data_IF_530920912202
#
_entry.id   IF_530920912202
#
_cell.length_a   1.000
_cell.length_b   1.000
_cell.length_c   1.000
_cell.angle_alpha   90.00
_cell.angle_beta   90.00
_cell.angle_gamma   90.00
#
_symmetry.space_group_name_H-M   'P 1'
#
loop_
_entity.id
_entity.type
_entity.pdbx_description
1 polymer ?
#
# COMPACT_ATOMS: atom_id res chain seq x y z
N UNK A 1 -18.70 7.86 -5.84
CA UNK A 1 -17.59 8.24 -5.62
C UNK A 1 -16.76 8.74 -6.55
N UNK A 2 -16.35 10.12 -7.17
CA UNK A 2 -15.74 10.87 -8.29
C UNK A 2 -14.91 10.13 -8.89
N UNK A 3 -14.78 9.67 -9.79
CA UNK A 3 -13.93 8.83 -11.10
C UNK A 3 -13.29 9.82 -11.40
N UNK A 4 -12.57 10.63 -10.90
CA UNK A 4 -11.73 11.84 -11.13
C UNK A 4 -10.35 10.93 -11.21
N UNK A 5 -9.53 10.59 -12.60
CA UNK A 5 -8.11 9.81 -12.78
C UNK A 5 -6.86 10.68 -11.52
N UNK A 6 -6.53 9.58 -11.21
CA UNK A 6 -5.13 9.72 -10.21
C UNK A 6 -4.37 10.36 -11.10
N UNK A 7 -4.25 12.15 -10.94
CA UNK A 7 -2.71 12.77 -11.77
C UNK A 7 -1.51 12.33 -11.02
N UNK A 8 -1.03 11.49 -11.24
CA UNK A 8 1.07 11.22 -10.91
C UNK A 8 1.73 12.45 -11.55
N UNK A 9 2.09 13.37 -10.04
CA UNK A 9 3.26 14.21 -10.35
C UNK A 9 4.51 13.97 -9.71
N UNK A 10 5.38 14.30 -10.86
CA UNK A 10 6.94 14.12 -10.99
C UNK A 10 7.94 14.37 -9.60
N UNK A 11 8.43 13.66 -8.81
CA UNK A 11 9.55 14.10 -7.76
C UNK A 11 10.25 13.22 -7.38
N UNK A 12 10.84 13.47 -6.03
CA UNK A 12 12.25 12.72 -5.44
C UNK A 12 11.25 11.98 -4.50
N UNK A 13 10.72 11.45 -4.07
CA UNK A 13 10.08 10.93 -2.95
C UNK A 13 9.55 9.49 -3.76
N UNK A 14 9.32 9.06 -5.02
CA UNK A 14 9.33 8.05 -5.88
C UNK A 14 9.17 7.93 -7.14
N UNK A 15 9.94 7.47 -8.42
CA UNK A 15 9.67 7.17 -9.82
C UNK A 15 7.94 7.60 -10.24
N UNK A 16 8.28 7.87 -11.05
CA UNK A 16 6.00 7.37 -11.71
C UNK A 16 5.72 5.98 -11.65
N UNK A 17 7.23 4.96 -12.06
CA UNK A 17 6.86 3.72 -12.18
C UNK A 17 6.29 3.32 -10.92
N UNK A 18 7.05 3.47 -9.86
CA UNK A 18 6.63 3.13 -8.74
C UNK A 18 5.58 3.70 -7.88
N UNK A 19 5.11 5.14 -8.19
CA UNK A 19 4.01 5.28 -8.26
C UNK A 19 2.57 4.65 -8.83
N UNK A 20 2.95 4.32 -10.14
CA UNK A 20 1.85 3.26 -10.31
C UNK A 20 1.79 2.20 -10.37
N UNK A 21 2.88 1.35 -9.98
CA UNK A 21 2.85 0.12 -9.23
C UNK A 21 1.88 0.09 -8.08
N UNK A 22 2.24 1.36 -7.05
CA UNK A 22 1.54 1.27 -5.68
C UNK A 22 0.29 1.39 -6.32
N UNK A 23 -0.28 2.56 -6.51
CA UNK A 23 -1.50 3.19 -7.58
C UNK A 23 -2.38 1.74 -7.98
N UNK A 24 -1.53 0.82 -8.54
CA UNK A 24 -2.16 -0.32 -9.24
C UNK A 24 -2.65 -1.63 -7.90
N UNK A 25 -1.89 -1.61 -6.91
CA UNK A 25 -1.79 -2.55 -5.98
C UNK A 25 -3.40 -1.83 -5.01
N UNK A 26 -3.24 -0.78 -4.85
CA UNK A 26 -4.59 -0.42 -4.24
C UNK A 26 -6.01 0.09 -4.81
N UNK A 27 -5.46 0.18 -6.36
CA UNK A 27 -7.08 -0.34 -6.89
C UNK A 27 -7.34 -1.56 -6.50
N UNK A 28 -6.64 -2.90 -6.68
CA UNK A 28 -6.73 -4.12 -6.56
C UNK A 28 -7.39 -4.25 -5.14
N UNK A 29 -6.64 -3.37 -3.67
CA UNK A 29 -7.52 -3.45 -2.87
C UNK A 29 -8.98 -2.85 -2.23
N UNK A 30 -9.06 -2.12 -3.01
CA UNK A 30 -10.20 -1.18 -3.37
C UNK A 30 -11.35 -2.27 -4.02
N UNK A 31 -10.90 -2.55 -4.72
CA UNK A 31 -11.85 -3.61 -5.68
C UNK A 31 -11.73 -5.08 -4.45
N UNK A 32 -11.30 -5.34 -3.54
CA UNK A 32 -11.13 -6.63 -2.67
C UNK A 32 -12.24 -5.63 -1.60
N UNK A 33 -12.34 -4.63 -1.21
CA UNK A 33 -12.92 -3.96 -0.16
C UNK A 33 -14.38 -3.78 -0.53
N UNK A 34 -14.75 -3.55 -1.67
CA UNK A 34 -15.87 -3.60 -2.74
C UNK A 34 -16.62 -5.05 -2.10
N UNK A 35 -15.68 -6.25 -2.90
CA UNK A 35 -15.89 -7.47 -2.80
C UNK A 35 -16.44 -7.83 -1.20
N UNK A 36 -15.92 -7.39 -0.24
CA UNK A 36 -16.40 -8.04 0.97
C UNK A 36 -17.69 -6.65 1.46
N UNK A 37 -18.01 -5.66 1.16
CA UNK A 37 -19.07 -5.20 0.90
C UNK A 37 -20.28 -5.74 0.68
N UNK A 38 -20.06 -6.33 -0.45
CA UNK A 38 -21.02 -7.04 -1.11
C UNK A 38 -21.38 -8.36 -0.17
N UNK A 39 -20.47 -9.03 0.24
CA UNK A 39 -20.41 -10.37 1.07
C UNK A 39 -20.59 -9.83 2.61
N UNK A 40 -20.93 -9.08 3.11
CA UNK A 40 -21.39 -8.46 4.24
C UNK A 40 -23.15 -8.28 3.83
N UNK A 41 -22.94 -7.60 3.11
CA UNK A 41 -24.20 -6.93 2.45
C UNK A 41 -25.13 -8.28 1.91
N UNK A 42 -24.82 -9.39 1.70
CA UNK A 42 -25.38 -10.50 1.14
C UNK A 42 -25.46 -11.71 2.34
N UNK A 43 -25.12 -11.37 3.03
CA UNK A 43 -24.67 -12.58 4.51
C UNK A 43 -25.90 -12.84 4.84
N UNK A 44 -26.24 -14.33 5.22
CA UNK A 44 -27.69 -14.52 5.64
C UNK A 44 -27.87 -15.36 6.75
N UNK A 45 -27.07 -16.61 6.35
CA UNK A 45 -26.33 -17.48 7.22
C UNK A 45 -25.04 -17.02 8.25
N UNK A 46 -24.77 -17.70 9.64
CA UNK A 46 -23.36 -17.58 10.54
C UNK A 46 -22.37 -17.87 9.24
N UNK A 47 -22.57 -19.41 8.56
CA UNK A 47 -21.66 -19.97 7.87
C UNK A 47 -20.66 -18.68 7.04
N UNK A 48 -21.73 -17.79 6.39
CA UNK A 48 -21.12 -16.27 5.32
C UNK A 48 -20.18 -15.50 5.90
N UNK A 49 -19.80 -15.73 7.37
CA UNK A 49 -19.27 -14.90 7.83
C UNK A 49 -17.74 -15.46 7.95
N UNK A 50 -17.37 -16.75 7.74
CA UNK A 50 -16.22 -17.36 7.49
C UNK A 50 -15.67 -16.89 6.32
N UNK A 51 -16.36 -16.76 5.05
CA UNK A 51 -15.93 -16.10 3.57
C UNK A 51 -15.66 -15.03 3.53
N UNK A 52 -16.43 -13.83 4.93
CA UNK A 52 -16.18 -12.31 4.79
C UNK A 52 -14.74 -12.34 5.81
N UNK A 53 -14.55 -12.95 6.78
CA UNK A 53 -13.14 -13.13 7.14
C UNK A 53 -12.49 -13.37 6.44
N UNK A 54 -11.90 -14.64 5.92
CA UNK A 54 -11.21 -14.58 4.68
C UNK A 54 -10.69 -13.73 3.21
N UNK A 55 -12.00 -12.98 3.07
CA UNK A 55 -11.34 -12.03 1.84
C UNK A 55 -11.20 -10.52 2.83
N UNK A 56 -11.35 -10.26 3.78
CA UNK A 56 -10.87 -9.48 5.28
C UNK A 56 -9.72 -9.30 5.68
N UNK A 57 -9.45 -10.82 5.28
CA UNK A 57 -7.94 -11.21 5.76
C UNK A 57 -7.35 -10.96 4.39
N UNK A 58 -7.38 -11.45 3.50
CA UNK A 58 -6.64 -11.22 2.03
C UNK A 58 -6.87 -9.74 1.73
N UNK A 59 -7.72 -8.64 1.97
CA UNK A 59 -7.37 -7.01 1.94
C UNK A 59 -6.33 -6.78 2.70
N UNK A 60 -6.81 -7.16 3.75
CA UNK A 60 -5.57 -6.61 5.01
C UNK A 60 -3.79 -7.20 4.43
N UNK A 61 -3.98 -8.38 4.04
CA UNK A 61 -2.24 -8.85 3.85
C UNK A 61 -2.25 -8.11 2.42
N UNK A 62 -3.03 -7.32 1.50
CA UNK A 62 -2.44 -6.84 -0.07
C UNK A 62 -2.50 -5.51 0.44
N UNK A 63 -3.14 -4.96 1.52
CA UNK A 63 -2.51 -3.88 1.70
C UNK A 63 -1.38 -3.73 2.12
N UNK A 64 -1.12 -4.68 3.24
CA UNK A 64 0.24 -4.73 4.29
C UNK A 64 1.52 -4.83 2.95
N UNK A 65 1.47 -5.42 2.47
CA UNK A 65 1.76 -5.56 0.84
C UNK A 65 2.04 -4.06 -0.03
N UNK A 66 1.53 -3.57 0.12
CA UNK A 66 1.52 -1.93 -0.82
C UNK A 66 2.30 -1.30 0.29
N UNK A 67 1.98 -1.23 1.64
CA UNK A 67 3.12 -0.28 2.76
C UNK A 67 4.31 -0.96 2.80
N UNK A 68 4.49 -2.45 2.81
CA UNK A 68 5.95 -2.71 2.52
C UNK A 68 6.72 -2.39 1.15
N UNK A 69 6.08 -2.26 0.06
CA UNK A 69 6.42 -1.90 -0.87
C UNK A 69 6.99 -0.59 -1.34
N UNK A 70 5.66 0.44 -0.68
CA UNK A 70 6.08 2.06 -0.40
C UNK A 70 7.61 2.17 0.08
N UNK A 71 7.93 1.34 1.23
CA UNK A 71 8.98 1.71 2.44
C UNK A 71 10.03 1.24 1.61
N UNK A 72 9.97 -0.06 1.26
CA UNK A 72 11.31 -0.05 0.45
C UNK A 72 11.90 0.43 -0.65
N UNK A 73 10.82 1.12 -1.59
CA UNK A 73 10.40 1.62 -3.09
C UNK A 73 10.96 3.11 -2.44
N UNK A 74 10.42 3.89 -1.74
CA UNK A 74 11.08 5.04 -0.61
C UNK A 74 12.58 5.05 -0.02
N UNK A 75 12.81 3.92 0.60
CA UNK A 75 14.91 3.81 1.13
C UNK A 75 15.31 3.65 -0.45
N UNK A 76 15.26 2.70 -1.34
CA UNK A 76 16.15 2.31 -3.17
C UNK A 76 16.07 3.98 -3.10
N UNK A 77 14.84 4.83 -3.13
CA UNK A 77 15.09 5.90 -4.17
C UNK A 77 15.14 7.22 -3.36
N UNK A 78 15.25 7.08 -2.06
CA UNK A 78 15.75 8.23 -1.33
C UNK A 78 17.21 8.10 -1.38
N UNK A 79 18.12 6.96 -0.57
CA UNK A 79 19.41 6.78 -0.87
C UNK A 79 20.22 6.63 -1.88
N UNK A 80 19.67 6.46 -3.24
CA UNK A 80 20.26 6.95 -4.35
C UNK A 80 20.11 8.41 -4.58
N UNK A 81 19.08 9.38 -4.45
CA UNK A 81 19.29 10.78 -4.24
C UNK A 81 19.51 11.73 -3.14
N UNK A 82 20.46 11.10 -2.26
CA UNK A 82 21.20 11.39 -1.47
C UNK A 82 22.35 12.23 -1.99
N UNK A 83 22.72 12.90 -1.39
CA UNK A 83 24.11 13.92 -1.96
C UNK A 83 25.11 13.90 -1.00
N UNK A 84 24.98 12.99 0.79
CA UNK A 84 26.05 12.09 1.27
C UNK A 84 25.65 11.09 1.88
N UNK A 85 26.26 10.22 2.08
CA UNK A 85 26.34 8.99 2.55
C UNK A 85 25.45 8.84 4.19
N UNK A 86 25.98 10.07 4.95
CA UNK A 86 24.85 10.44 6.10
C UNK A 86 23.69 11.16 6.19
N UNK A 87 23.47 11.47 4.70
CA UNK A 87 21.86 11.95 4.15
C UNK A 87 20.79 10.55 3.86
N UNK A 88 21.85 9.58 2.84
CA UNK A 88 21.26 8.67 2.89
C UNK A 88 20.84 7.72 4.24
N UNK A 89 21.95 7.43 5.18
CA UNK A 89 21.39 6.98 6.44
C UNK A 89 20.54 7.19 6.88
N UNK A 90 20.75 8.63 7.01
CA UNK A 90 19.46 9.31 7.72
C UNK A 90 17.66 9.00 7.32
N UNK A 91 17.93 8.46 5.80
CA UNK A 91 16.86 8.28 5.24
C UNK A 91 16.41 7.14 5.40
N UNK A 92 17.03 6.01 5.77
CA UNK A 92 16.91 4.19 5.38
C UNK A 92 16.87 4.18 7.02
N UNK A 93 17.35 5.04 8.28
CA UNK A 93 16.37 5.29 9.48
C UNK A 93 15.52 5.74 9.39
N UNK A 94 15.31 6.52 9.18
CA UNK A 94 13.54 7.40 9.22
C UNK A 94 12.39 6.16 8.38
N UNK A 95 12.75 5.24 6.89
CA UNK A 95 11.63 4.46 6.85
C UNK A 95 11.96 3.37 7.77
N UNK A 96 13.29 2.91 7.92
CA UNK A 96 13.28 2.04 9.16
C UNK A 96 12.62 1.86 10.76
N UNK A 97 12.48 3.08 10.75
CA UNK A 97 11.51 3.46 12.41
C UNK A 97 9.58 3.39 11.71
N UNK A 98 9.59 3.62 10.91
CA UNK A 98 8.52 3.76 10.29
C UNK A 98 7.72 1.97 9.71
N UNK A 99 8.83 1.54 9.59
CA UNK A 99 8.63 -0.42 9.55
C UNK A 99 8.35 -0.90 10.72
N UNK A 100 9.53 -0.88 11.55
CA UNK A 100 9.35 -1.15 13.15
C UNK A 100 7.88 -0.57 14.18
N UNK A 101 7.84 0.75 13.80
CA UNK A 101 6.32 1.19 14.15
C UNK A 101 4.87 0.57 13.32
N UNK A 102 4.89 0.03 12.25
CA UNK A 102 3.92 -0.19 11.96
C UNK A 102 3.47 -2.00 11.21
N UNK A 103 4.81 -2.61 11.00
CA UNK A 103 4.93 -3.71 10.91
C UNK A 103 4.89 -4.86 12.04
#
# INVERSE_FOLDING_TARGET
>A
MSDTPIKIVHGTALTDAQKKDLLHRLARVEGQIRGVQKLIANAAVPADCDSVAQQLAAARKALDRAFITLLTDAIVTHSAAAATPEQALQSAQNLAALLDKFA
#
